data_IF_689964440342
#
_entry.id   IF_689964440342
#
_cell.length_a   1.000
_cell.length_b   1.000
_cell.length_c   1.000
_cell.angle_alpha   90.00
_cell.angle_beta   90.00
_cell.angle_gamma   90.00
#
_symmetry.space_group_name_H-M   'P 1'
#
loop_
_entity.id
_entity.type
_entity.pdbx_description
1 polymer ?
#
# COMPACT_ATOMS: atom_id res chain seq x y z
N UNK A 1 0.48 -6.86 -8.48
CA UNK A 1 -1.29 -6.54 -8.64
C UNK A 1 -1.40 -5.23 -8.97
N UNK A 2 -2.63 -4.69 -8.42
CA UNK A 2 -3.61 -3.14 -8.57
C UNK A 2 -3.22 -2.70 -6.54
N UNK A 3 -3.36 -1.55 -6.70
CA UNK A 3 -4.19 -1.14 -5.29
C UNK A 3 -5.36 -0.89 -5.09
N UNK A 4 -6.16 -1.33 -6.09
CA UNK A 4 -7.85 -1.86 -5.99
C UNK A 4 -8.20 -3.20 -5.43
N UNK A 5 -7.10 -4.11 -6.19
CA UNK A 5 -6.41 -5.13 -5.04
C UNK A 5 -6.46 -5.70 -3.62
N UNK A 6 -5.23 -4.61 -3.38
CA UNK A 6 -4.65 -4.61 -2.23
C UNK A 6 -5.29 -4.45 -1.03
N UNK A 7 -6.67 -3.24 -1.45
CA UNK A 7 -7.90 -2.97 -0.47
C UNK A 7 -8.79 -4.08 -0.28
N UNK A 8 -8.53 -5.31 -0.99
CA UNK A 8 -9.47 -6.27 -0.17
C UNK A 8 -8.50 -7.10 1.07
N UNK A 9 -7.46 -6.94 0.76
CA UNK A 9 -6.09 -7.59 1.88
C UNK A 9 -6.00 -6.47 3.09
N UNK A 10 -6.14 -4.96 2.68
CA UNK A 10 -6.14 -4.32 4.03
C UNK A 10 -7.55 -4.10 4.82
N UNK A 11 -8.78 -4.72 4.13
CA UNK A 11 -9.96 -4.53 4.69
C UNK A 11 -9.86 -5.71 5.37
N UNK A 12 -9.29 -7.02 5.10
CA UNK A 12 -9.29 -8.09 5.79
C UNK A 12 -7.91 -8.31 6.77
N UNK A 13 -7.60 -8.77 8.04
CA UNK A 13 -6.57 -8.90 8.22
C UNK A 13 -6.08 -10.13 8.07
N UNK A 14 -7.28 -11.44 8.17
CA UNK A 14 -6.38 -12.99 7.25
C UNK A 14 -6.00 -13.05 6.38
N UNK A 15 -6.58 -12.26 4.91
CA UNK A 15 -6.30 -12.29 3.88
C UNK A 15 -4.65 -11.33 3.89
N UNK A 16 -4.64 -10.13 4.54
CA UNK A 16 -3.18 -9.48 4.28
C UNK A 16 -2.12 -10.54 4.96
N UNK A 17 -2.51 -10.83 6.38
CA UNK A 17 -1.23 -12.24 6.77
C UNK A 17 -0.45 -13.36 5.61
N UNK A 18 -2.12 -13.95 4.74
CA UNK A 18 -1.74 -14.58 3.86
C UNK A 18 -1.30 -13.76 2.56
N UNK A 19 -0.99 -12.73 1.71
CA UNK A 19 -0.73 -11.92 1.11
C UNK A 19 1.28 -12.10 1.46
N UNK A 20 1.02 -11.87 2.95
CA UNK A 20 2.91 -11.41 3.41
C UNK A 20 3.51 -12.84 3.43
N UNK A 21 2.57 -13.71 3.42
CA UNK A 21 3.59 -15.19 3.18
C UNK A 21 3.73 -15.59 1.74
N UNK A 22 2.53 -15.85 1.27
CA UNK A 22 2.50 -15.81 -0.45
C UNK A 22 3.83 -14.96 -0.76
N UNK A 23 4.01 -13.72 -0.64
CA UNK A 23 4.82 -12.60 -0.95
C UNK A 23 6.59 -13.01 -0.65
N UNK A 24 6.84 -13.51 0.24
CA UNK A 24 8.04 -14.29 1.42
C UNK A 24 8.42 -13.06 2.05
N UNK A 25 7.19 -12.27 2.42
CA UNK A 25 7.15 -10.90 3.45
C UNK A 25 8.06 -11.12 4.71
N UNK A 26 9.12 -10.66 4.99
CA UNK A 26 9.57 -10.80 6.84
C UNK A 26 8.13 -10.00 7.76
N UNK A 27 7.76 -11.13 8.66
CA UNK A 27 6.78 -10.58 9.42
C UNK A 27 7.60 -9.98 10.72
N UNK A 28 8.92 -9.58 10.61
CA UNK A 28 10.53 -9.33 11.50
C UNK A 28 10.41 -7.83 11.51
N UNK A 29 10.09 -7.68 9.90
CA UNK A 29 10.91 -6.35 9.62
C UNK A 29 9.78 -5.38 10.58
N UNK A 30 10.50 -4.36 10.62
CA UNK A 30 10.14 -3.37 11.51
C UNK A 30 8.76 -2.30 10.93
N UNK A 31 8.65 -2.68 9.51
CA UNK A 31 7.48 -1.54 8.88
C UNK A 31 7.44 -2.29 7.27
N UNK A 32 5.98 -2.68 6.74
CA UNK A 32 6.10 -2.83 5.56
C UNK A 32 5.43 -1.83 4.64
N UNK A 33 5.91 -1.55 3.39
CA UNK A 33 5.57 -0.60 3.08
C UNK A 33 5.40 -0.65 1.45
N UNK A 34 4.18 0.02 0.63
CA UNK A 34 3.30 -0.47 -0.32
C UNK A 34 4.03 1.22 -1.32
N UNK A 35 4.60 0.41 -2.19
CA UNK A 35 5.01 1.09 -3.76
C UNK A 35 4.20 0.77 -4.50
N UNK A 36 4.12 2.21 -5.74
CA UNK A 36 3.71 1.96 -6.89
C UNK A 36 5.14 1.95 -7.96
N UNK A 37 4.88 0.96 -8.72
CA UNK A 37 5.99 1.39 -9.56
C UNK A 37 5.47 2.33 -10.92
N UNK A 38 6.48 3.26 -11.39
CA UNK A 38 6.75 4.58 -11.95
C UNK A 38 6.37 5.62 -11.52
N UNK A 39 4.58 5.32 -11.21
CA UNK A 39 3.92 6.61 -11.12
C UNK A 39 3.13 6.50 -9.94
N UNK A 40 2.14 7.28 -9.27
CA UNK A 40 1.14 7.05 -8.14
C UNK A 40 0.26 7.23 -9.14
N UNK A 41 -0.13 5.91 -9.74
CA UNK A 41 -1.53 6.01 -10.75
C UNK A 41 -2.27 4.63 -10.19
N UNK A 42 -3.65 4.35 -10.31
CA UNK A 42 -4.30 3.28 -10.31
C UNK A 42 -4.23 2.48 -11.29
N UNK A 43 -3.75 2.58 -11.92
CA UNK A 43 -2.78 1.55 -13.52
C UNK A 43 -1.49 1.19 -12.87
N UNK A 44 -0.61 2.28 -12.10
CA UNK A 44 0.38 1.22 -11.83
C UNK A 44 0.30 -0.01 -10.52
N UNK A 45 1.47 -0.90 -11.39
CA UNK A 45 1.14 -2.21 -10.01
C UNK A 45 1.94 -2.14 -8.97
N UNK A 46 1.59 -2.62 -7.66
CA UNK A 46 2.10 -2.64 -6.94
C UNK A 46 3.24 -3.33 -6.14
N UNK A 47 3.86 -2.96 -5.39
CA UNK A 47 4.82 -4.08 -4.39
C UNK A 47 5.09 -3.47 -3.17
N UNK A 48 5.25 -4.55 -1.94
CA UNK A 48 5.21 -4.53 -0.71
C UNK A 48 6.55 -4.80 -0.37
N UNK A 49 6.85 -4.12 -0.35
CA UNK A 49 8.80 -4.11 0.71
C UNK A 49 9.02 -3.92 2.11
N UNK A 50 9.77 -4.45 2.56
CA UNK A 50 10.46 -4.89 4.39
C UNK A 50 10.78 -3.12 3.97
N UNK A 51 10.79 -2.57 5.07
CA UNK A 51 11.31 -0.90 5.21
C UNK A 51 12.83 -1.17 5.42
N UNK A 52 13.50 -2.35 5.43
CA UNK A 52 14.82 -2.46 6.02
C UNK A 52 15.76 -2.43 4.24
N UNK A 53 14.47 -2.90 3.24
CA UNK A 53 15.07 -2.68 1.61
C UNK A 53 15.09 -1.29 1.17
N UNK A 54 14.50 -0.52 1.50
CA UNK A 54 14.43 0.97 0.77
C UNK A 54 14.61 1.59 1.68
N UNK A 55 14.94 1.58 2.75
CA UNK A 55 15.27 2.45 3.78
C UNK A 55 14.55 3.79 4.06
N UNK A 56 12.96 3.77 3.62
CA UNK A 56 12.25 4.35 3.82
C UNK A 56 11.99 5.48 2.33
N UNK A 57 12.94 5.22 1.29
CA UNK A 57 13.40 5.89 0.09
C UNK A 57 11.65 6.28 -0.26
N UNK A 58 11.29 8.22 -0.20
CA UNK A 58 9.95 8.09 -1.13
C UNK A 58 9.95 8.02 -2.40
N UNK A 59 11.27 7.44 -2.77
CA UNK A 59 11.05 7.02 -4.45
C UNK A 59 12.30 5.89 -4.61
N UNK A 60 12.90 5.04 -5.11
CA UNK A 60 13.86 3.90 -5.06
C UNK A 60 13.83 3.39 -6.35
N UNK A 61 15.25 2.84 -6.67
CA UNK A 61 15.13 2.27 -8.20
C UNK A 61 15.73 0.74 -7.65
N UNK A 62 15.22 -0.53 -8.32
CA UNK A 62 15.57 -1.35 -8.34
C UNK A 62 15.19 -2.43 -9.52
N UNK A 63 16.31 -3.26 -9.71
CA UNK A 63 16.33 -3.15 -11.18
C UNK A 63 15.70 -2.90 -12.62
N UNK A 64 16.33 -1.80 -12.86
CA UNK A 64 15.44 -0.44 -13.64
C UNK A 64 14.49 -0.07 -13.47
N UNK A 65 13.81 -0.37 -12.62
CA UNK A 65 12.14 0.21 -11.93
C UNK A 65 12.24 0.94 -11.68
N UNK A 66 11.76 2.10 -11.16
CA UNK A 66 11.64 3.25 -10.40
C UNK A 66 10.35 2.74 -9.40
N UNK A 67 10.50 2.66 -7.98
CA UNK A 67 8.87 2.61 -7.51
C UNK A 67 8.93 4.10 -6.50
N UNK A 68 8.03 4.26 -6.53
CA UNK A 68 7.10 5.28 -5.77
C UNK A 68 6.25 5.26 -4.62
N UNK A 69 6.81 5.77 -3.44
CA UNK A 69 6.22 5.21 -1.81
C UNK A 69 4.49 5.67 -1.89
N UNK A 70 3.36 5.02 -1.44
CA UNK A 70 2.35 5.35 -1.06
C UNK A 70 2.19 5.35 0.50
N UNK A 71 2.02 4.44 1.10
CA UNK A 71 2.18 4.54 2.36
C UNK A 71 2.54 2.73 2.86
N UNK A 72 3.52 3.19 4.32
CA UNK A 72 3.33 1.99 5.25
C UNK A 72 1.97 1.13 5.20
N UNK A 73 1.99 0.08 5.07
CA UNK A 73 0.79 -0.58 5.49
C UNK A 73 -0.24 -0.37 6.78
N UNK A 74 0.43 -0.47 7.91
CA UNK A 74 -0.20 -0.07 8.76
C UNK A 74 -1.05 0.84 8.97
N UNK A 75 -0.10 2.49 8.17
CA UNK A 75 -0.86 3.71 7.77
C UNK A 75 -1.71 3.79 7.05
N UNK A 76 -2.11 2.69 5.94
CA UNK A 76 -2.57 2.57 4.82
C UNK A 76 -3.96 1.85 5.71
N UNK A 77 -4.24 1.11 6.46
CA UNK A 77 -5.04 0.37 6.97
C UNK A 77 -5.63 1.69 8.60
N UNK A 78 -4.79 2.34 8.95
CA UNK A 78 -5.15 3.37 9.93
C UNK A 78 -5.99 4.58 9.42
N UNK A 79 -5.80 4.88 7.73
CA UNK A 79 -6.46 5.42 7.19
C UNK A 79 -7.69 5.34 6.70
N UNK A 80 -8.05 3.60 6.40
CA UNK A 80 -9.16 3.54 5.81
C UNK A 80 -9.68 3.16 7.08
N UNK A 81 -9.64 2.77 8.35
CA UNK A 81 -10.38 2.55 9.49
C UNK A 81 -10.86 3.84 10.30
N UNK A 82 -10.05 4.74 10.37
CA UNK A 82 -9.94 5.89 11.48
C UNK A 82 -10.62 7.00 10.56
N UNK A 83 -9.26 7.40 9.67
CA UNK A 83 -8.65 9.23 9.57
C UNK A 83 -10.31 9.26 8.43
N UNK A 84 -10.11 8.46 7.34
CA UNK A 84 -10.90 8.79 6.07
C UNK A 84 -12.40 7.92 6.50
N UNK A 85 -12.72 7.62 7.62
CA UNK A 85 -13.92 6.26 8.29
C UNK A 85 -14.38 5.98 6.86
N UNK A 86 -13.46 4.66 6.11
CA UNK A 86 -13.97 4.37 4.37
C UNK A 86 -14.78 3.21 4.75
N UNK A 87 -14.26 2.10 5.67
CA UNK A 87 -14.93 0.97 6.17
C UNK A 87 -16.39 1.02 6.30
N UNK A 88 -17.01 1.61 6.92
CA UNK A 88 -18.20 1.64 7.56
C UNK A 88 -19.06 2.55 6.40
N UNK A 89 -18.48 3.13 5.38
CA UNK A 89 -19.35 3.84 4.26
C UNK A 89 -19.56 3.33 2.91
N UNK A 90 -19.76 1.74 3.14
CA UNK A 90 -19.88 1.11 2.02
C UNK A 90 -19.44 0.97 0.75
N UNK A 91 -18.35 1.67 0.50
CA UNK A 91 -17.38 2.52 -0.68
C UNK A 91 -17.01 0.72 -1.06
N UNK A 92 -16.81 1.16 -2.46
CA UNK A 92 -16.40 0.35 -3.62
C UNK A 92 -14.54 0.23 -3.40
N UNK A 93 -14.14 -0.95 -3.11
CA UNK A 93 -12.68 -0.79 -3.08
C UNK A 93 -11.95 0.24 -4.29
N UNK A 94 -12.56 0.50 -5.18
CA UNK A 94 -11.95 1.06 -6.55
C UNK A 94 -11.85 2.85 -5.57
N UNK A 95 -13.18 3.37 -5.01
CA UNK A 95 -13.15 4.49 -4.60
C UNK A 95 -12.42 4.97 -3.54
N UNK A 96 -11.87 3.48 -2.59
CA UNK A 96 -11.08 3.85 -1.37
C UNK A 96 -9.67 3.61 -1.76
N UNK A 97 -9.40 3.08 -2.84
CA UNK A 97 -8.01 3.34 -4.07
C UNK A 97 -7.79 4.59 -4.36
N UNK A 98 -8.85 4.77 -4.96
CA UNK A 98 -8.48 6.60 -5.66
C UNK A 98 -8.56 7.53 -3.86
N UNK A 99 -8.99 7.43 -2.92
CA UNK A 99 -9.08 8.63 -1.89
C UNK A 99 -7.67 7.93 -1.33
N UNK A 100 -7.29 7.34 -1.25
CA UNK A 100 -5.88 6.83 -0.56
C UNK A 100 -4.96 7.80 -1.17
N UNK A 101 -4.93 7.43 -3.16
CA UNK A 101 -4.11 8.07 -3.69
C UNK A 101 -3.55 9.55 -3.98
N UNK A 102 -5.25 10.02 -3.85
CA UNK A 102 -5.92 11.40 -3.78
C UNK A 102 -5.19 11.97 -2.72
N UNK A 103 -5.26 11.40 -1.10
CA UNK A 103 -4.82 11.29 -0.14
C UNK A 103 -3.02 11.87 0.18
N UNK A 104 -2.83 10.83 -0.78
CA UNK A 104 -1.05 10.61 -1.19
C UNK A 104 -0.86 11.82 -1.58
N UNK A 105 -1.41 12.19 -2.91
CA UNK A 105 -0.87 13.46 -3.67
C UNK A 105 -1.23 14.85 -3.07
N UNK A 106 -2.04 14.85 -2.27
CA UNK A 106 -1.89 16.38 -1.16
C UNK A 106 -0.66 16.35 0.02
N UNK A 107 -0.83 15.43 0.64
CA UNK A 107 0.31 15.05 1.16
C UNK A 107 1.78 15.21 1.17
N UNK A 108 2.02 14.87 -0.10
CA UNK A 108 3.53 15.06 -0.91
C UNK A 108 3.28 16.41 -1.36
#
# INVERSE_FOLDING_TARGET
MKLVELINYLMNPKLLVGLYQEQGLNKQSEALLIYMQETLSLESSIVIFEIEETNDDLVFEKEGIQYVQLFPVDYAIALIDFDLELKDKGYSNLKIAQMLLEYRKKDA
#
